data_IF_353842757952
#
_entry.id   IF_353842757952
#
_cell.length_a   1.000
_cell.length_b   1.000
_cell.length_c   1.000
_cell.angle_alpha   90.00
_cell.angle_beta   90.00
_cell.angle_gamma   90.00
#
_symmetry.space_group_name_H-M   'P 1'
#
loop_
_entity.id
_entity.type
_entity.pdbx_description
1 polymer ?
#
# COMPACT_ATOMS: atom_id res chain seq x y z
N UNK A 1 -12.70 -45.43 -4.26
CA UNK A 1 -11.17 -45.43 -4.55
C UNK A 1 -11.05 -43.31 -4.20
N UNK A 2 -9.79 -43.55 -3.37
CA UNK A 2 -9.36 -42.38 -2.92
C UNK A 2 -8.26 -42.53 -4.18
N UNK A 3 -8.67 -41.26 -5.27
CA UNK A 3 -7.33 -40.58 -5.90
C UNK A 3 -6.35 -40.45 -5.13
N UNK A 4 -5.23 -40.32 -5.49
CA UNK A 4 -3.74 -40.00 -5.15
C UNK A 4 -3.66 -38.38 -4.83
N UNK A 5 -3.53 -37.58 -4.57
CA UNK A 5 -3.32 -35.90 -4.23
C UNK A 5 -2.77 -35.71 -5.35
N UNK A 6 -2.92 -34.63 -6.93
CA UNK A 6 -1.97 -33.63 -7.68
C UNK A 6 -2.05 -32.93 -7.19
N UNK A 7 -0.97 -32.50 -6.91
CA UNK A 7 -1.27 -30.84 -6.47
C UNK A 7 -0.62 -29.90 -7.74
N UNK A 8 -0.51 -30.66 -8.78
CA UNK A 8 -0.09 -29.79 -10.25
C UNK A 8 -1.55 -30.27 -10.26
N UNK A 9 -2.23 -30.65 -10.59
CA UNK A 9 -3.90 -30.57 -11.44
C UNK A 9 -4.20 -29.30 -10.89
N UNK A 10 -4.28 -29.20 -9.15
CA UNK A 10 -5.02 -28.21 -8.44
C UNK A 10 -4.73 -27.02 -8.47
N UNK A 11 -3.28 -27.06 -8.97
CA UNK A 11 -2.54 -25.59 -9.19
C UNK A 11 -2.91 -25.38 -10.77
N UNK A 12 -3.27 -25.85 -11.86
CA UNK A 12 -3.78 -25.45 -12.93
C UNK A 12 -4.72 -25.59 -12.76
N UNK A 13 -5.76 -26.04 -12.32
CA UNK A 13 -7.47 -25.77 -12.24
C UNK A 13 -7.61 -24.57 -11.54
N UNK A 14 -6.46 -23.85 -10.62
CA UNK A 14 -6.59 -22.41 -9.85
C UNK A 14 -6.19 -21.10 -10.67
N UNK A 15 -5.05 -22.00 -11.44
CA UNK A 15 -4.87 -20.70 -12.56
C UNK A 15 -5.75 -20.92 -13.79
N UNK A 16 -5.98 -21.55 -14.69
CA UNK A 16 -7.46 -21.22 -16.05
C UNK A 16 -8.43 -20.75 -14.87
N UNK A 17 -9.27 -21.12 -13.58
CA UNK A 17 -10.03 -20.92 -12.75
C UNK A 17 -9.70 -18.99 -12.87
N UNK A 18 -8.77 -18.31 -12.75
CA UNK A 18 -8.38 -17.28 -12.58
C UNK A 18 -8.69 -16.84 -13.75
N UNK A 19 -7.60 -16.74 -14.62
CA UNK A 19 -7.71 -16.04 -16.24
C UNK A 19 -9.34 -16.01 -16.64
N UNK A 20 -9.48 -17.52 -16.55
CA UNK A 20 -10.64 -17.34 -16.80
C UNK A 20 -12.02 -16.28 -16.67
N UNK A 21 -11.99 -16.26 -15.19
CA UNK A 21 -12.93 -15.49 -14.13
C UNK A 21 -12.58 -13.91 -13.99
N UNK A 22 -11.19 -13.69 -14.26
CA UNK A 22 -10.33 -12.15 -14.26
C UNK A 22 -10.41 -11.68 -15.61
N UNK A 23 -9.80 -12.47 -16.25
CA UNK A 23 -8.88 -11.65 -17.47
C UNK A 23 -9.76 -11.98 -18.93
N UNK A 24 -10.26 -13.15 -19.48
CA UNK A 24 -11.01 -13.57 -20.41
C UNK A 24 -12.10 -13.86 -20.41
N UNK A 25 -13.17 -14.23 -19.63
CA UNK A 25 -14.19 -14.53 -19.50
C UNK A 25 -14.38 -15.92 -20.01
N UNK A 26 -13.18 -16.98 -20.34
CA UNK A 26 -13.26 -18.15 -21.35
C UNK A 26 -12.82 -19.23 -20.53
N UNK A 27 -13.33 -20.26 -20.63
CA UNK A 27 -13.14 -21.96 -19.61
C UNK A 27 -12.05 -22.52 -20.37
N UNK A 28 -10.62 -22.32 -20.55
CA UNK A 28 -9.71 -22.96 -21.29
C UNK A 28 -8.68 -23.75 -20.46
N UNK A 29 -7.83 -24.15 -21.04
CA UNK A 29 -6.58 -24.58 -20.76
C UNK A 29 -5.81 -23.26 -20.98
N UNK A 30 -5.30 -22.34 -20.01
CA UNK A 30 -4.59 -21.17 -19.83
C UNK A 30 -3.19 -22.00 -19.75
N UNK A 31 -2.41 -22.75 -18.62
CA UNK A 31 -1.56 -23.24 -17.69
C UNK A 31 -0.49 -23.67 -18.91
N UNK A 32 -1.44 -25.08 -19.63
CA UNK A 32 -0.71 -25.81 -20.44
C UNK A 32 -0.10 -25.12 -21.89
N UNK A 33 -0.68 -24.14 -21.59
CA UNK A 33 -0.32 -23.21 -23.18
C UNK A 33 1.00 -21.86 -22.72
N UNK A 34 1.68 -22.15 -21.74
CA UNK A 34 2.25 -21.07 -20.54
C UNK A 34 3.55 -22.36 -20.54
N UNK A 35 4.57 -21.67 -21.13
CA UNK A 35 6.15 -22.36 -20.47
C UNK A 35 6.49 -21.55 -18.90
N UNK A 36 7.42 -22.72 -18.17
CA UNK A 36 8.22 -21.88 -17.20
C UNK A 36 8.37 -20.34 -17.08
N UNK A 37 8.91 -20.08 -18.25
CA UNK A 37 9.51 -19.08 -18.46
C UNK A 37 8.52 -17.92 -18.54
N UNK A 38 7.06 -18.22 -19.35
CA UNK A 38 6.30 -17.37 -18.81
C UNK A 38 6.14 -16.77 -18.02
N UNK A 39 5.62 -18.08 -16.70
CA UNK A 39 5.15 -18.15 -15.84
C UNK A 39 6.40 -17.19 -14.62
N UNK A 40 7.56 -17.61 -15.07
CA UNK A 40 8.47 -16.35 -14.80
C UNK A 40 8.59 -14.93 -15.08
N UNK A 41 8.12 -14.72 -16.34
CA UNK A 41 7.65 -12.85 -16.58
C UNK A 41 6.94 -12.46 -16.10
N UNK A 42 5.87 -13.44 -15.88
CA UNK A 42 4.31 -13.14 -15.03
C UNK A 42 4.70 -12.59 -13.61
N UNK A 43 5.63 -13.33 -13.20
CA UNK A 43 6.12 -13.23 -11.87
C UNK A 43 6.62 -11.39 -11.84
N UNK A 44 7.29 -11.29 -12.97
CA UNK A 44 7.96 -10.08 -13.23
C UNK A 44 6.96 -8.68 -13.09
N UNK A 45 5.56 -9.54 -13.95
CA UNK A 45 4.83 -8.45 -14.06
C UNK A 45 4.13 -8.22 -12.69
N UNK A 46 3.93 -8.83 -11.89
CA UNK A 46 3.27 -8.69 -10.81
C UNK A 46 4.06 -7.25 -9.77
N UNK A 47 5.13 -7.40 -10.00
CA UNK A 47 5.84 -6.18 -9.46
C UNK A 47 5.33 -4.86 -10.54
N UNK A 48 5.10 -4.39 -11.44
CA UNK A 48 4.13 -3.97 -12.25
C UNK A 48 3.05 -3.61 -11.83
N UNK A 49 1.76 -4.69 -11.62
CA UNK A 49 0.74 -4.08 -11.48
C UNK A 49 1.21 -3.88 -9.92
N UNK A 50 1.34 -4.54 -8.61
CA UNK A 50 2.14 -3.29 -7.43
C UNK A 50 2.32 -1.99 -7.73
N UNK A 51 3.55 -1.53 -8.10
CA UNK A 51 3.66 -0.15 -8.95
C UNK A 51 2.22 0.50 -9.46
N UNK A 52 1.84 -0.37 -10.32
CA UNK A 52 0.33 0.72 -10.71
C UNK A 52 -0.36 0.63 -9.46
N UNK A 53 -0.69 -0.22 -8.64
CA UNK A 53 -1.70 -0.09 -7.63
C UNK A 53 -1.40 1.38 -6.52
N UNK A 54 -0.31 1.26 -6.48
CA UNK A 54 0.41 2.31 -5.06
C UNK A 54 0.32 3.59 -6.17
N UNK A 55 0.74 3.81 -7.36
CA UNK A 55 0.34 5.17 -7.93
C UNK A 55 -1.23 5.46 -8.19
N UNK A 56 -2.44 4.31 -8.42
CA UNK A 56 -3.17 4.91 -8.24
C UNK A 56 -3.71 5.31 -6.78
N UNK A 57 -3.11 4.17 -5.55
CA UNK A 57 -3.93 5.02 -4.22
C UNK A 57 -2.94 6.25 -4.10
N UNK A 58 -1.46 6.29 -4.12
CA UNK A 58 -1.51 8.11 -4.46
C UNK A 58 -2.21 8.84 -4.68
N UNK A 59 -2.65 8.78 -6.04
CA UNK A 59 -3.38 9.87 -6.29
C UNK A 59 -4.52 10.23 -5.78
N UNK A 60 -5.32 9.00 -5.36
CA UNK A 60 -6.74 9.07 -4.55
C UNK A 60 -6.40 9.38 -3.38
N UNK A 61 -5.38 9.60 -2.62
CA UNK A 61 -4.49 9.97 -1.45
C UNK A 61 -4.47 11.21 -1.69
N UNK A 62 -3.97 11.77 -2.26
CA UNK A 62 -3.62 13.46 -3.29
C UNK A 62 -5.04 13.89 -3.50
N UNK A 63 -5.81 13.32 -3.76
CA UNK A 63 -7.52 13.89 -3.57
C UNK A 63 -8.20 13.73 -2.55
N UNK A 64 -7.88 12.95 -1.81
CA UNK A 64 -8.22 12.68 0.29
C UNK A 64 -7.66 13.86 0.85
N UNK A 65 -6.92 14.17 0.46
CA UNK A 65 -5.94 15.16 1.78
C UNK A 65 -6.05 16.34 0.82
N UNK A 66 -6.16 16.68 -0.25
CA UNK A 66 -6.96 17.99 -1.14
C UNK A 66 -7.83 18.55 -0.12
N UNK A 67 -9.43 17.81 0.01
CA UNK A 67 -10.03 17.85 0.87
C UNK A 67 -10.09 18.27 2.31
N UNK A 68 -9.29 18.02 3.08
CA UNK A 68 -8.88 18.49 4.22
C UNK A 68 -8.02 19.48 4.06
N UNK A 69 -6.82 19.94 3.38
CA UNK A 69 -5.82 21.03 3.67
C UNK A 69 -6.41 21.92 2.18
N UNK A 70 -6.62 22.85 2.82
CA UNK A 70 -6.90 24.20 1.49
C UNK A 70 -5.54 24.44 0.77
N UNK A 71 -4.46 24.40 1.32
CA UNK A 71 -3.35 24.34 0.47
C UNK A 71 -3.31 23.47 -0.70
N UNK A 72 -3.38 22.14 -0.42
CA UNK A 72 -3.09 21.02 -1.03
C UNK A 72 -3.77 21.02 -2.38
N UNK A 73 -5.26 21.52 -1.68
CA UNK A 73 -5.85 21.71 -3.03
C UNK A 73 -6.21 22.78 -4.10
N UNK A 74 -5.22 24.18 -3.66
CA UNK A 74 -4.32 25.37 -4.29
C UNK A 74 -3.54 24.69 -5.32
N UNK A 75 -2.59 23.97 -4.44
CA UNK A 75 -1.42 23.35 -5.24
C UNK A 75 -1.42 21.92 -5.60
N UNK A 76 -2.87 21.37 -6.13
CA UNK A 76 -3.02 20.32 -6.70
C UNK A 76 -2.19 19.40 -7.77
N UNK A 77 -2.05 20.52 -8.38
CA UNK A 77 -1.36 19.92 -9.81
C UNK A 77 -0.51 19.67 -9.71
N UNK A 78 0.63 20.89 -8.57
CA UNK A 78 2.32 20.36 -8.17
C UNK A 78 2.14 18.99 -7.79
N UNK A 79 1.28 18.79 -7.05
CA UNK A 79 1.95 17.25 -6.11
C UNK A 79 0.88 16.27 -6.70
N UNK A 80 0.25 16.31 -8.33
CA UNK A 80 -0.25 15.48 -9.24
C UNK A 80 1.24 15.47 -9.81
N UNK A 81 1.51 16.06 -10.58
CA UNK A 81 2.54 16.05 -10.97
C UNK A 81 4.16 15.57 -10.83
N UNK A 82 4.12 16.19 -9.25
CA UNK A 82 5.34 15.17 -8.68
C UNK A 82 5.47 13.66 -8.48
N UNK A 83 3.55 13.14 -8.41
CA UNK A 83 4.17 12.02 -8.19
C UNK A 83 4.19 11.04 -9.75
N UNK A 84 3.50 11.97 -10.58
CA UNK A 84 3.75 11.29 -12.01
C UNK A 84 5.48 11.34 -12.57
N UNK A 85 6.00 12.28 -12.02
CA UNK A 85 7.03 12.19 -12.32
C UNK A 85 8.30 11.74 -11.44
N UNK A 86 7.69 10.79 -10.22
CA UNK A 86 8.50 10.17 -9.04
C UNK A 86 8.85 8.58 -9.69
N UNK A 87 10.13 8.26 -10.25
CA UNK A 87 10.48 7.10 -10.84
C UNK A 87 9.80 6.03 -9.19
N UNK A 88 9.87 4.86 -9.68
CA UNK A 88 9.50 3.73 -8.62
C UNK A 88 10.92 2.88 -7.68
N UNK A 89 12.11 3.57 -8.15
CA UNK A 89 13.74 3.45 -7.64
C UNK A 89 13.74 4.89 -6.59
N UNK A 90 13.04 5.81 -6.73
CA UNK A 90 13.09 6.94 -6.35
C UNK A 90 13.02 6.84 -4.58
N UNK A 91 14.37 7.11 -3.75
CA UNK A 91 14.23 7.31 -2.40
C UNK A 91 13.57 8.14 -1.57
N UNK A 92 12.26 8.02 -1.58
CA UNK A 92 11.33 9.05 -0.74
C UNK A 92 10.53 8.97 -0.27
N UNK A 93 9.42 9.79 0.25
CA UNK A 93 8.34 9.89 0.95
C UNK A 93 7.39 9.56 -0.43
N UNK A 94 6.43 8.44 -0.75
CA UNK A 94 5.04 8.10 -1.85
C UNK A 94 4.63 9.76 -1.91
N UNK A 95 4.24 10.19 -1.07
CA UNK A 95 4.11 11.66 -0.87
C UNK A 95 4.71 12.88 -0.30
N UNK A 96 5.57 13.79 -0.86
CA UNK A 96 5.68 14.78 0.26
C UNK A 96 5.22 16.61 -0.25
N UNK A 97 4.42 16.37 0.35
CA UNK A 97 4.13 18.18 0.63
C UNK A 97 5.24 19.33 1.48
N UNK A 98 5.60 20.61 0.76
CA UNK A 98 6.80 20.79 1.47
C UNK A 98 6.66 22.29 1.80
N UNK A 99 5.13 22.82 1.90
CA UNK A 99 4.82 24.20 1.20
C UNK A 99 4.00 24.88 2.93
N UNK A 100 3.18 25.18 2.88
CA UNK A 100 2.78 26.13 4.39
C UNK A 100 2.64 25.28 4.85
N UNK A 101 1.80 23.73 4.63
CA UNK A 101 1.47 22.97 4.97
C UNK A 101 2.44 21.53 4.97
N UNK A 102 3.04 21.01 5.33
CA UNK A 102 3.92 19.74 5.51
C UNK A 102 3.27 18.59 6.18
N UNK A 103 2.91 17.59 4.87
CA UNK A 103 2.59 16.28 4.92
C UNK A 103 3.53 15.36 4.01
N UNK A 104 3.86 14.53 4.99
CA UNK A 104 4.59 13.52 4.39
C UNK A 104 3.76 11.58 4.42
N UNK A 105 3.52 11.42 3.26
CA UNK A 105 3.03 10.03 3.26
C UNK A 105 3.78 8.50 2.40
N UNK A 106 3.58 7.21 3.31
CA UNK A 106 3.79 6.30 2.62
C UNK A 106 2.67 5.64 2.11
N UNK A 107 2.73 4.69 1.17
CA UNK A 107 1.52 3.92 0.37
C UNK A 107 2.15 2.39 0.98
N UNK A 108 1.21 1.37 1.19
CA UNK A 108 1.03 0.26 0.76
C UNK A 108 0.45 -0.62 0.76
N UNK A 109 0.37 -0.93 -1.08
CA UNK A 109 -0.51 -1.88 -1.56
C UNK A 109 -0.55 -3.24 -1.59
N UNK A 110 0.07 -3.89 -0.29
CA UNK A 110 0.08 -5.22 -0.01
C UNK A 110 -1.06 -5.89 0.60
N UNK A 111 -1.81 -6.79 -0.15
CA UNK A 111 -2.40 -7.62 0.41
C UNK A 111 -2.23 -8.23 1.69
N UNK A 112 -3.01 -8.20 3.12
CA UNK A 112 -2.98 -9.11 3.87
C UNK A 112 -3.09 -10.53 3.91
N UNK A 113 -2.03 -11.18 4.37
CA UNK A 113 -2.08 -12.54 4.41
C UNK A 113 -3.10 -13.22 5.31
N UNK A 114 -3.12 -14.48 5.29
CA UNK A 114 -4.34 -15.22 6.15
C UNK A 114 -5.41 -15.22 6.22
N UNK A 115 -6.21 -15.13 4.95
CA UNK A 115 -7.65 -15.14 4.87
C UNK A 115 -7.86 -13.52 4.86
N UNK A 116 -6.58 -11.96 4.86
CA UNK A 116 -6.69 -10.99 4.75
C UNK A 116 -7.00 -10.35 6.49
N UNK A 117 -6.81 -11.01 7.09
CA UNK A 117 -6.76 -10.47 8.85
C UNK A 117 -5.62 -10.18 9.03
N UNK A 118 -4.48 -10.54 8.41
CA UNK A 118 -2.98 -10.41 9.53
C UNK A 118 -2.29 -10.14 8.30
N UNK A 119 -1.54 -8.55 8.73
CA UNK A 119 -0.02 -8.70 8.21
C UNK A 119 0.87 -10.04 8.24
N UNK A 120 1.74 -10.21 7.30
CA UNK A 120 2.53 -11.34 7.56
C UNK A 120 4.10 -10.91 8.20
N UNK A 121 4.60 -11.39 8.43
CA UNK A 121 6.12 -10.88 9.03
C UNK A 121 6.61 -9.81 8.20
N UNK A 122 7.28 -10.18 6.99
CA UNK A 122 7.49 -9.29 6.21
C UNK A 122 7.00 -7.40 6.05
N UNK A 123 5.84 -8.50 5.65
CA UNK A 123 5.02 -6.75 5.25
C UNK A 123 5.18 -5.65 6.86
N UNK A 124 4.66 -6.57 7.99
CA UNK A 124 4.51 -6.02 9.42
C UNK A 124 5.90 -5.29 9.78
N UNK A 125 7.18 -5.84 9.18
CA UNK A 125 8.30 -5.15 9.45
C UNK A 125 8.63 -3.64 8.51
N UNK A 126 8.09 -4.15 7.38
CA UNK A 126 8.10 -2.67 6.32
C UNK A 126 7.28 -1.85 6.72
N UNK A 127 5.83 -2.08 6.95
CA UNK A 127 4.86 -1.37 7.62
C UNK A 127 5.69 -0.34 8.95
N UNK A 128 6.23 -1.11 9.59
CA UNK A 128 6.83 -0.72 10.92
C UNK A 128 7.95 0.35 10.58
N UNK A 129 8.79 0.10 9.52
CA UNK A 129 10.20 0.57 9.03
C UNK A 129 9.56 1.74 8.25
N UNK A 130 8.42 2.06 8.08
CA UNK A 130 8.10 3.36 7.54
C UNK A 130 7.46 4.19 8.64
N UNK A 131 6.41 3.56 9.35
CA UNK A 131 6.16 4.00 10.60
C UNK A 131 7.16 5.02 10.83
N UNK A 132 8.46 4.60 11.31
CA UNK A 132 9.39 4.77 11.83
C UNK A 132 10.32 6.07 11.16
N UNK A 133 10.20 5.64 9.95
CA UNK A 133 10.60 6.74 8.85
C UNK A 133 9.96 7.96 8.92
N UNK A 134 8.33 7.76 9.07
CA UNK A 134 7.44 9.07 9.02
C UNK A 134 8.24 9.83 10.01
N UNK A 135 7.94 9.55 11.47
CA UNK A 135 8.19 10.04 12.57
C UNK A 135 9.61 10.91 12.90
N UNK A 136 10.90 9.40 12.12
CA UNK A 136 11.58 10.20 12.79
C UNK A 136 12.50 10.98 11.11
N UNK A 137 11.93 10.77 10.31
CA UNK A 137 12.36 10.84 9.07
C UNK A 137 13.17 10.01 8.47
N UNK A 138 13.54 10.62 6.80
CA UNK A 138 14.69 9.83 6.18
C UNK A 138 15.57 9.91 6.09
N UNK A 139 16.61 9.43 5.86
CA UNK A 139 18.16 9.55 5.74
C UNK A 139 18.40 10.67 4.80
N UNK A 140 17.54 9.98 3.22
CA UNK A 140 17.94 10.59 1.71
C UNK A 140 17.02 11.99 2.26
N UNK A 141 16.13 12.26 2.78
CA UNK A 141 15.22 13.29 2.76
C UNK A 141 15.73 14.28 3.95
N UNK A 142 16.56 15.39 3.57
CA UNK A 142 17.11 16.67 4.43
C UNK A 142 16.08 17.78 4.37
N UNK A 143 15.43 18.01 3.60
CA UNK A 143 14.54 19.12 2.93
C UNK A 143 13.70 19.55 4.15
N UNK A 144 12.92 18.38 5.06
CA UNK A 144 11.76 18.23 5.36
C UNK A 144 12.09 17.93 6.77
N UNK A 145 12.21 18.53 8.00
CA UNK A 145 11.35 18.47 9.20
C UNK A 145 10.60 17.58 10.03
N UNK A 146 10.42 15.82 10.03
CA UNK A 146 8.87 14.90 9.98
C UNK A 146 8.03 15.84 11.24
N UNK A 147 9.11 16.27 11.89
CA UNK A 147 7.96 17.00 14.03
C UNK A 147 7.15 18.60 13.10
N UNK A 148 7.85 18.97 12.07
CA UNK A 148 6.62 19.82 11.80
C UNK A 148 5.56 19.75 10.45
N UNK A 149 5.24 17.93 10.06
CA UNK A 149 4.95 17.38 9.18
C UNK A 149 3.70 16.47 9.56
N UNK A 150 2.48 16.63 9.61
CA UNK A 150 1.26 15.91 9.45
C UNK A 150 1.56 14.17 8.32
N UNK A 151 1.34 13.24 9.30
CA UNK A 151 2.00 11.95 8.48
C UNK A 151 1.41 10.83 8.42
N UNK A 152 0.98 10.22 7.23
CA UNK A 152 0.14 9.23 6.72
C UNK A 152 0.45 7.94 6.68
N UNK A 153 -0.05 6.86 7.00
CA UNK A 153 0.43 5.50 6.50
C UNK A 153 -0.35 5.33 5.49
N UNK A 154 -0.53 5.28 4.49
CA UNK A 154 -1.97 4.99 3.56
C UNK A 154 -1.68 3.66 3.08
N UNK A 155 -2.61 2.96 3.45
CA UNK A 155 -2.83 1.38 3.11
C UNK A 155 -3.87 1.40 2.05
N UNK A 156 -3.97 0.59 1.12
CA UNK A 156 -4.57 0.14 0.01
C UNK A 156 -5.91 -0.40 0.41
N UNK A 157 -6.92 0.00 0.33
CA UNK A 157 -8.11 -1.00 0.98
C UNK A 157 -8.88 -2.17 0.06
N UNK A 158 -8.29 -3.69 1.05
CA UNK A 158 -9.05 -4.73 -0.09
C UNK A 158 -10.24 -4.83 1.04
N UNK A 159 -11.12 -4.36 1.06
CA UNK A 159 -12.50 -4.19 2.30
C UNK A 159 -12.27 -4.73 3.63
N UNK A 160 -13.07 -5.28 4.35
CA UNK A 160 -13.37 -5.19 5.67
C UNK A 160 -12.02 -6.16 6.42
N UNK A 161 -11.33 -6.50 5.64
CA UNK A 161 -10.07 -7.61 5.96
C UNK A 161 -8.73 -6.49 6.53
N UNK A 162 -8.63 -5.44 5.24
CA UNK A 162 -7.46 -4.77 5.85
C UNK A 162 -8.09 -3.49 6.93
N UNK A 163 -8.52 -3.40 7.47
CA UNK A 163 -9.14 -3.01 8.36
C UNK A 163 -8.74 -3.97 10.18
N UNK A 164 -9.16 -4.86 9.77
CA UNK A 164 -9.05 -5.74 10.80
C UNK A 164 -7.36 -6.16 10.60
N UNK A 165 -6.83 -6.18 9.81
CA UNK A 165 -4.96 -6.09 9.76
C UNK A 165 -4.36 -5.06 10.30
N UNK A 166 -5.13 -4.28 9.88
CA UNK A 166 -4.48 -2.70 10.05
C UNK A 166 -4.78 -2.55 12.07
N UNK A 167 -6.06 -2.89 12.50
CA UNK A 167 -5.90 -3.04 14.15
C UNK A 167 -5.17 -3.95 14.83
N UNK A 168 -5.19 -5.23 13.92
CA UNK A 168 -4.16 -6.63 14.73
C UNK A 168 -2.67 -5.77 14.34
N UNK A 169 -2.32 -4.86 13.61
CA UNK A 169 -0.85 -4.51 13.62
C UNK A 169 -0.81 -3.29 14.87
N UNK A 170 -1.72 -2.33 15.24
CA UNK A 170 -1.59 -1.66 16.13
C UNK A 170 -1.83 -2.33 17.25
N UNK A 171 -2.69 -3.18 17.67
CA UNK A 171 -2.21 -4.09 18.84
C UNK A 171 -1.26 -4.59 19.29
N UNK A 172 -0.33 -4.72 18.18
CA UNK A 172 0.84 -5.62 18.34
C UNK A 172 2.01 -4.95 17.97
N UNK A 173 2.35 -3.52 18.07
CA UNK A 173 3.21 -2.46 18.05
C UNK A 173 4.24 -2.36 18.61
N UNK A 174 5.66 -2.10 18.77
CA UNK A 174 6.79 -1.86 19.17
C UNK A 174 6.25 -0.82 20.44
N UNK A 175 6.38 -0.56 21.86
CA UNK A 175 6.03 -0.13 22.80
C UNK A 175 6.21 1.34 22.25
N UNK A 176 7.43 2.02 21.96
CA UNK A 176 7.66 3.45 21.54
C UNK A 176 6.79 3.67 20.31
N UNK A 177 5.72 2.92 19.19
CA UNK A 177 4.80 2.83 18.53
C UNK A 177 3.45 3.20 18.83
N UNK A 178 2.91 2.89 20.14
CA UNK A 178 1.88 2.25 20.51
C UNK A 178 0.61 3.43 20.63
N UNK A 179 1.19 4.81 21.00
CA UNK A 179 0.29 5.80 21.30
C UNK A 179 0.57 6.50 19.85
N UNK A 180 1.62 6.55 19.00
CA UNK A 180 1.97 7.54 18.19
C UNK A 180 1.63 7.17 16.88
N UNK A 181 0.52 6.10 16.80
CA UNK A 181 0.08 5.28 15.63
C UNK A 181 -1.56 5.30 15.69
N UNK A 182 -2.42 5.85 14.94
CA UNK A 182 -3.49 5.64 15.21
C UNK A 182 -4.26 5.39 13.78
N UNK A 183 -5.38 4.96 13.67
CA UNK A 183 -6.77 4.68 12.60
C UNK A 183 -7.19 5.91 12.34
N UNK A 184 -7.06 6.60 10.92
CA UNK A 184 -7.91 8.30 10.74
C UNK A 184 -9.07 7.41 10.89
N UNK A 185 -9.91 8.47 11.59
CA UNK A 185 -11.65 8.80 11.81
C UNK A 185 -11.93 9.74 11.08
N UNK A 186 -13.31 10.10 10.48
CA UNK A 186 -13.52 11.31 10.01
C UNK A 186 -13.95 12.33 11.20
N UNK A 187 -13.48 13.53 10.81
CA UNK A 187 -13.57 14.68 11.53
C UNK A 187 -12.50 14.64 12.92
N UNK A 188 -11.95 14.06 12.88
CA UNK A 188 -10.87 13.80 13.97
C UNK A 188 -9.64 15.43 13.70
N UNK A 189 -8.99 15.41 14.77
CA UNK A 189 -7.97 16.67 14.69
C UNK A 189 -6.95 15.98 14.27
N UNK A 190 -5.84 16.38 13.45
CA UNK A 190 -4.35 15.70 12.89
C UNK A 190 -3.55 16.52 13.68
N UNK A 191 -2.89 15.89 14.49
CA UNK A 191 -1.52 16.01 15.41
C UNK A 191 -0.49 15.81 14.41
N UNK A 192 0.93 16.56 14.78
CA UNK A 192 1.57 16.46 14.19
C UNK A 192 3.06 15.31 15.14
N UNK A 193 2.59 14.65 16.15
CA UNK A 193 3.46 13.94 16.92
C UNK A 193 2.83 12.23 16.23
N UNK A 194 1.60 12.29 15.83
CA UNK A 194 0.91 11.10 15.25
C UNK A 194 1.04 10.64 13.48
N UNK A 195 1.47 9.10 13.76
CA UNK A 195 0.86 8.71 12.24
C UNK A 195 -0.36 7.72 11.86
N UNK A 196 -0.82 8.72 10.89
CA UNK A 196 -2.15 8.43 10.69
C UNK A 196 -2.37 7.35 9.51
N UNK A 197 -3.10 5.86 10.02
CA UNK A 197 -3.28 5.29 9.03
C UNK A 197 -4.35 5.40 8.29
N UNK A 198 -4.88 5.48 6.98
CA UNK A 198 -5.76 6.16 6.17
C UNK A 198 -5.55 4.85 5.29
N UNK A 199 -7.00 4.59 4.69
CA UNK A 199 -7.90 3.49 4.20
C UNK A 199 -8.08 4.04 2.71
N UNK A 200 -7.49 3.92 1.26
CA UNK A 200 -7.87 4.31 0.22
C UNK A 200 -7.97 3.54 -0.67
N UNK A 201 -9.33 3.39 -1.73
CA UNK A 201 -9.41 3.00 -2.70
C UNK A 201 -9.65 3.10 -3.80
#
# INVERSE_FOLDING_TARGET
MNQPYNRESELKERFNRFIADKITGRIEDYYSRLTVEDFEDIKTTLKDIHNILTYKTTIRFIDWVSHRFPYVKENYQVYLNQVLRTKPSDNGYDLMVTGDVKIVAEIKCNKPINNGYKFGSQQKTGIIKDIKGLLEGKAKVKSLDPTEAYKFMVIYDFGDQTLSAARHLIKNLPPDLKDMVTIYEEGQPLKKDNVYIVFIR
#
